data_IF_200859025030
#
_entry.id   IF_200859025030
#
_cell.length_a   1.000
_cell.length_b   1.000
_cell.length_c   1.000
_cell.angle_alpha   90.00
_cell.angle_beta   90.00
_cell.angle_gamma   90.00
#
_symmetry.space_group_name_H-M   'P 1'
#
loop_
_entity.id
_entity.type
_entity.pdbx_description
1 polymer ?
#
# COMPACT_ATOMS: atom_id res chain seq x y z
N UNK A 1 -49.46 -15.58 24.60
CA UNK A 1 -48.38 -15.22 23.69
C UNK A 1 -47.34 -16.27 23.66
N UNK A 2 -47.22 -16.77 22.81
CA UNK A 2 -46.71 -18.22 22.82
C UNK A 2 -45.23 -18.27 22.63
N UNK A 3 -44.76 -19.22 24.00
CA UNK A 3 -42.83 -19.28 24.15
C UNK A 3 -41.92 -19.01 22.89
N UNK A 4 -42.40 -19.74 21.76
CA UNK A 4 -41.75 -19.30 20.37
C UNK A 4 -41.51 -18.57 19.88
N UNK A 5 -42.68 -17.40 19.89
CA UNK A 5 -42.58 -16.21 19.15
C UNK A 5 -41.61 -15.44 19.97
N UNK A 6 -41.25 -15.32 21.33
CA UNK A 6 -40.62 -14.78 21.99
C UNK A 6 -38.78 -15.20 21.98
N UNK A 7 -38.53 -16.60 21.43
CA UNK A 7 -37.69 -16.58 21.18
C UNK A 7 -36.83 -16.29 19.87
N UNK A 8 -37.79 -16.68 18.90
CA UNK A 8 -37.67 -15.90 17.40
C UNK A 8 -37.33 -14.47 17.67
N UNK A 9 -38.08 -13.29 18.30
CA UNK A 9 -37.89 -12.32 17.86
C UNK A 9 -36.03 -11.77 19.00
N UNK A 10 -36.10 -12.62 20.10
CA UNK A 10 -35.03 -12.91 20.45
C UNK A 10 -33.76 -12.86 19.68
N UNK A 11 -33.83 -13.86 18.72
CA UNK A 11 -33.22 -14.38 18.00
C UNK A 11 -32.62 -13.13 16.55
N UNK A 12 -33.61 -13.05 16.02
CA UNK A 12 -33.64 -12.03 15.40
C UNK A 12 -32.67 -10.81 15.69
N UNK A 13 -33.59 -10.39 17.02
CA UNK A 13 -33.04 -9.05 17.71
C UNK A 13 -31.11 -9.55 18.21
N UNK A 14 -30.68 -10.61 18.44
CA UNK A 14 -29.02 -10.47 18.14
C UNK A 14 -28.69 -10.50 17.21
N UNK A 15 -29.33 -11.20 15.86
CA UNK A 15 -28.82 -11.27 14.66
C UNK A 15 -28.78 -10.10 14.10
N UNK A 16 -29.31 -9.00 14.40
CA UNK A 16 -29.73 -7.81 13.76
C UNK A 16 -28.30 -6.50 14.66
N UNK A 17 -28.08 -6.49 15.92
CA UNK A 17 -26.93 -6.83 16.41
C UNK A 17 -26.05 -6.87 16.52
N UNK A 18 -25.64 -8.48 15.88
CA UNK A 18 -24.30 -8.81 15.19
C UNK A 18 -24.00 -8.37 13.67
N UNK A 19 -25.21 -7.78 13.16
CA UNK A 19 -25.03 -7.43 11.98
C UNK A 19 -24.22 -6.36 11.99
N UNK A 20 -25.28 -5.39 12.71
CA UNK A 20 -24.84 -3.95 13.13
C UNK A 20 -23.82 -3.42 13.43
N UNK A 21 -23.38 -4.38 14.89
CA UNK A 21 -21.70 -4.50 14.90
C UNK A 21 -20.39 -4.48 14.11
N UNK A 22 -21.03 -5.67 13.33
CA UNK A 22 -20.31 -5.93 11.71
C UNK A 22 -19.95 -4.81 11.03
N UNK A 23 -21.05 -4.14 10.80
CA UNK A 23 -20.95 -3.07 9.53
C UNK A 23 -20.67 -1.74 10.81
N UNK A 24 -20.52 -1.83 11.94
CA UNK A 24 -19.94 -0.25 12.39
C UNK A 24 -18.59 -0.89 12.84
N UNK A 25 -17.97 -2.29 13.10
CA UNK A 25 -16.60 -2.74 12.82
C UNK A 25 -16.03 -2.55 11.96
N UNK A 26 -16.40 -3.01 10.77
CA UNK A 26 -16.48 -2.90 9.34
C UNK A 26 -15.39 -1.70 8.91
N UNK A 27 -15.57 -0.66 8.96
CA UNK A 27 -14.91 0.59 8.57
C UNK A 27 -13.63 0.64 9.82
N UNK A 28 -13.68 0.37 11.10
CA UNK A 28 -12.71 0.25 11.80
C UNK A 28 -11.54 -0.77 11.37
N UNK A 29 -11.62 -1.96 10.72
CA UNK A 29 -11.02 -2.84 9.95
C UNK A 29 -10.59 -2.23 8.49
N UNK A 30 -11.49 -1.22 8.03
CA UNK A 30 -10.94 -0.79 6.82
C UNK A 30 -10.06 0.26 6.67
N UNK A 31 -9.08 0.88 7.79
CA UNK A 31 -8.46 2.39 8.02
C UNK A 31 -7.04 1.76 7.57
N UNK A 32 -6.45 1.52 6.51
CA UNK A 32 -5.09 2.01 5.87
C UNK A 32 -4.50 0.78 4.78
N UNK A 33 -5.66 0.09 3.91
CA UNK A 33 -4.72 -1.26 2.98
C UNK A 33 -4.27 0.32 2.08
N UNK A 34 -3.22 0.17 1.51
CA UNK A 34 -2.46 0.88 0.18
C UNK A 34 -3.63 -0.40 -0.69
N UNK A 35 -4.49 -0.02 -1.87
CA UNK A 35 -4.58 -0.72 -2.24
C UNK A 35 -4.04 -1.21 -4.12
N UNK A 36 -2.84 -0.54 -3.84
CA UNK A 36 -1.58 -1.37 -5.03
C UNK A 36 -0.25 -0.04 -4.84
N UNK A 37 1.00 -0.76 -5.41
CA UNK A 37 1.77 0.04 -5.67
C UNK A 37 2.05 0.34 -7.00
N UNK A 38 2.86 1.47 -7.48
CA UNK A 38 2.76 1.64 -9.25
C UNK A 38 4.03 2.33 -9.11
N UNK A 39 5.28 1.72 -10.39
CA UNK A 39 6.74 2.78 -10.69
C UNK A 39 5.70 3.54 -11.58
N UNK A 40 6.45 4.96 -12.01
CA UNK A 40 6.02 5.80 -13.02
C UNK A 40 7.49 6.53 -13.50
N UNK A 41 7.59 6.43 -14.94
CA UNK A 41 9.23 6.97 -15.39
C UNK A 41 9.02 8.82 -14.76
N UNK A 42 10.07 9.01 -13.88
CA UNK A 42 10.42 10.26 -13.71
C UNK A 42 11.43 10.97 -14.21
N UNK A 43 11.64 12.52 -14.21
CA UNK A 43 13.41 13.01 -14.57
C UNK A 43 13.92 13.08 -13.38
N UNK A 44 15.49 13.04 -13.23
CA UNK A 44 16.11 12.53 -12.07
C UNK A 44 15.91 14.38 -11.47
N UNK A 45 15.94 13.74 -10.17
CA UNK A 45 15.54 14.71 -9.30
C UNK A 45 17.10 16.05 -9.54
N UNK A 46 16.58 17.22 -9.34
CA UNK A 46 17.67 18.58 -9.78
C UNK A 46 17.88 18.94 -8.00
N UNK A 47 17.28 18.44 -6.89
CA UNK A 47 17.43 18.48 -5.41
C UNK A 47 18.33 17.60 -5.49
N UNK A 48 19.61 17.38 -4.71
CA UNK A 48 20.56 16.65 -4.33
C UNK A 48 20.17 16.03 -2.78
N UNK A 49 19.42 16.58 -2.34
CA UNK A 49 18.60 15.83 -0.69
C UNK A 49 17.67 14.94 -1.24
N UNK A 50 17.11 14.62 -3.07
CA UNK A 50 16.25 13.31 -2.83
C UNK A 50 17.09 12.27 -3.60
N UNK A 51 17.21 11.20 -2.45
CA UNK A 51 17.75 10.11 -2.71
C UNK A 51 17.70 8.72 -4.21
N UNK A 52 18.73 9.09 -4.59
CA UNK A 52 18.46 8.15 -5.68
C UNK A 52 18.59 6.61 -5.43
N UNK A 53 17.99 5.31 -5.28
CA UNK A 53 18.44 4.66 -5.00
C UNK A 53 18.82 3.23 -6.54
N UNK A 54 19.79 3.05 -6.72
CA UNK A 54 20.17 2.57 -7.76
C UNK A 54 19.77 0.98 -8.02
N UNK A 55 18.83 0.62 -8.75
CA UNK A 55 18.44 -0.71 -8.69
C UNK A 55 19.38 -1.66 -9.41
N UNK A 56 19.96 -3.09 -8.97
CA UNK A 56 20.30 -4.14 -9.88
C UNK A 56 19.99 -5.46 -9.66
N UNK A 57 20.47 -6.47 -9.88
CA UNK A 57 19.82 -7.49 -10.15
C UNK A 57 19.40 -8.55 -9.45
N UNK A 58 20.31 -8.10 -8.13
CA UNK A 58 20.21 -8.88 -6.99
C UNK A 58 19.19 -8.43 -6.20
N UNK A 59 18.73 -7.00 -6.53
CA UNK A 59 16.87 -6.50 -5.66
C UNK A 59 15.69 -6.68 -5.91
N UNK A 60 16.28 -7.42 -7.57
CA UNK A 60 15.03 -7.85 -8.06
C UNK A 60 15.20 -9.61 -8.12
N UNK A 61 16.12 -9.75 -7.57
CA UNK A 61 15.91 -11.70 -6.55
C UNK A 61 15.38 -11.43 -5.53
N UNK A 62 15.54 -10.92 -4.62
CA UNK A 62 15.03 -10.34 -3.01
C UNK A 62 13.68 -9.77 -3.46
N UNK A 63 13.50 -9.16 -4.47
CA UNK A 63 12.07 -8.16 -4.11
C UNK A 63 11.50 -8.43 -5.88
N UNK A 64 10.92 -10.07 -6.42
CA UNK A 64 10.61 -9.95 -7.61
C UNK A 64 9.26 -8.73 -7.97
N UNK A 65 8.36 -8.34 -6.95
CA UNK A 65 7.53 -7.52 -7.24
C UNK A 65 8.40 -5.67 -7.84
N UNK A 66 9.68 -6.04 -7.51
CA UNK A 66 10.20 -4.30 -7.51
C UNK A 66 10.14 -4.84 -9.28
N UNK A 67 10.47 -6.02 -9.41
CA UNK A 67 10.84 -5.68 -11.51
C UNK A 67 9.43 -6.20 -12.07
N UNK A 68 8.33 -6.84 -11.38
CA UNK A 68 6.76 -6.05 -11.81
C UNK A 68 6.70 -4.97 -12.17
N UNK A 69 6.87 -3.77 -11.07
CA UNK A 69 6.61 -2.00 -11.09
C UNK A 69 7.36 -1.64 -11.81
N UNK A 70 9.27 -1.91 -12.19
CA UNK A 70 10.28 -1.20 -12.25
C UNK A 70 10.03 -1.38 -14.22
N UNK A 71 10.20 -2.68 -14.40
CA UNK A 71 10.54 -3.82 -15.27
C UNK A 71 8.77 -3.67 -16.52
N UNK A 72 8.58 -4.18 -15.92
CA UNK A 72 7.00 -4.96 -15.93
C UNK A 72 6.34 -3.55 -16.06
N UNK A 73 5.78 -2.43 -15.86
CA UNK A 73 5.41 -1.08 -15.45
C UNK A 73 3.83 -1.40 -15.27
N UNK A 74 4.01 -2.64 -14.58
CA UNK A 74 2.59 -3.11 -14.07
C UNK A 74 2.13 -2.79 -12.23
N UNK A 75 1.05 -2.23 -11.95
CA UNK A 75 0.40 -2.30 -10.65
C UNK A 75 0.77 -3.50 -9.74
N UNK A 76 1.15 -3.60 -8.90
CA UNK A 76 0.97 -4.43 -7.89
C UNK A 76 0.02 -4.37 -6.82
N UNK A 77 -0.87 -5.52 -6.73
CA UNK A 77 -1.30 -5.79 -5.54
C UNK A 77 -0.89 -5.77 -4.08
N UNK A 78 -1.05 -4.71 -3.10
CA UNK A 78 -0.85 -4.71 -1.76
C UNK A 78 -1.49 -5.97 -1.00
N UNK A 79 -0.97 -6.59 -0.04
CA UNK A 79 -2.28 -7.59 0.68
C UNK A 79 -3.19 -6.83 1.54
N UNK A 80 -4.17 -7.26 0.99
CA UNK A 80 -5.46 -6.80 1.35
C UNK A 80 -6.75 -7.85 1.25
N UNK A 81 -7.12 -7.79 2.01
CA UNK A 81 -8.92 -8.46 2.10
C UNK A 81 -9.52 -8.74 0.74
N UNK A 82 -9.42 -7.53 0.02
CA UNK A 82 -9.81 -7.53 -1.42
C UNK A 82 -8.59 -7.74 -2.65
N UNK A 83 -7.82 -7.86 -2.16
CA UNK A 83 -6.89 -8.73 -3.05
C UNK A 83 -7.38 -9.28 -4.13
N UNK A 84 -8.09 -10.42 -4.11
CA UNK A 84 -8.67 -11.21 -4.60
C UNK A 84 -9.85 -10.46 -5.62
N UNK A 85 -10.49 -9.78 -5.04
CA UNK A 85 -11.54 -8.92 -5.82
C UNK A 85 -11.42 -7.90 -6.58
N UNK A 86 -10.13 -7.63 -6.68
CA UNK A 86 -9.63 -6.72 -7.76
C UNK A 86 -9.14 -7.19 -9.04
N UNK A 87 -9.66 -6.85 -10.47
CA UNK A 87 -9.76 -7.65 -11.11
C UNK A 87 -8.27 -7.33 -12.00
N UNK A 88 -7.37 -8.76 -12.63
CA UNK A 88 -6.72 -8.90 -13.85
C UNK A 88 -6.94 -7.82 -14.35
N UNK A 89 -6.94 -6.54 -15.13
CA UNK A 89 -6.78 -6.13 -15.80
C UNK A 89 -5.05 -6.43 -16.72
N UNK A 90 -5.53 -5.75 -17.72
CA UNK A 90 -4.26 -4.95 -18.74
C UNK A 90 -3.74 -4.07 -18.12
N UNK A 91 -2.47 -4.24 -17.68
CA UNK A 91 -1.79 -3.41 -16.88
C UNK A 91 -1.86 -3.61 -15.30
N UNK A 92 -1.90 -4.69 -14.76
CA UNK A 92 -1.60 -5.45 -13.61
C UNK A 92 -0.96 -6.48 -13.47
N UNK A 93 0.11 -6.62 -12.37
CA UNK A 93 0.87 -7.77 -12.04
C UNK A 93 -0.09 -8.86 -11.62
N UNK A 94 0.53 -10.16 -11.85
CA UNK A 94 0.11 -11.34 -10.83
C UNK A 94 0.57 -11.92 -9.68
N UNK A 95 1.72 -10.44 -9.51
CA UNK A 95 2.44 -10.59 -8.29
C UNK A 95 1.04 -10.10 -6.93
N UNK A 96 0.91 -10.52 -5.95
CA UNK A 96 0.33 -10.10 -4.63
C UNK A 96 1.67 -9.86 -3.86
N UNK A 97 2.05 -8.82 -3.48
CA UNK A 97 2.65 -8.26 -2.26
C UNK A 97 2.13 -9.28 -0.70
N UNK A 98 3.74 -9.71 -0.09
CA UNK A 98 3.39 -10.34 0.74
C UNK A 98 3.06 -9.28 2.14
N UNK A 99 3.49 -9.50 3.63
CA UNK A 99 3.31 -7.85 4.56
C UNK A 99 5.04 -7.50 4.10
N UNK A 100 5.81 -8.82 4.06
CA UNK A 100 7.26 -8.76 4.28
C UNK A 100 7.77 -8.00 2.95
N UNK A 101 6.86 -7.67 2.02
CA UNK A 101 7.66 -7.70 0.48
C UNK A 101 7.03 -5.90 0.29
N UNK A 102 5.88 -5.91 1.08
CA UNK A 102 5.27 -4.15 1.21
C UNK A 102 6.29 -3.74 1.93
N UNK A 103 6.67 -3.99 3.27
CA UNK A 103 7.68 -3.52 3.93
C UNK A 103 8.88 -3.32 3.38
N UNK A 104 9.49 -3.93 2.71
CA UNK A 104 10.59 -3.82 2.07
C UNK A 104 10.30 -3.11 1.31
N UNK A 105 9.08 -2.69 -0.20
CA UNK A 105 9.12 -1.69 -1.05
C UNK A 105 9.01 -0.54 -0.51
N UNK A 106 8.33 -0.15 0.68
CA UNK A 106 8.31 1.20 1.39
C UNK A 106 9.68 1.41 1.65
N UNK A 107 11.00 0.99 1.61
CA UNK A 107 12.20 1.21 1.40
C UNK A 107 13.02 1.59 0.64
N UNK A 108 12.47 1.29 -1.06
CA UNK A 108 12.46 2.07 -2.22
C UNK A 108 11.56 2.94 -2.71
N UNK A 109 10.36 3.51 -1.90
CA UNK A 109 9.70 4.40 -2.22
C UNK A 109 10.21 5.71 -1.22
N UNK A 110 10.58 5.91 -0.20
CA UNK A 110 11.17 6.41 1.08
C UNK A 110 12.54 5.85 1.63
N UNK A 111 13.36 7.21 1.68
CA UNK A 111 14.78 7.02 1.82
C UNK A 111 14.93 8.18 3.59
N UNK A 112 16.27 8.23 4.34
CA UNK A 112 16.10 8.70 5.08
C UNK A 112 17.71 9.65 4.66
N UNK A 113 17.21 10.98 4.28
CA UNK A 113 18.46 12.10 3.73
C UNK A 113 19.02 12.26 5.00
N UNK A 114 20.22 12.80 4.59
CA UNK A 114 21.50 13.27 5.69
C UNK A 114 20.83 14.10 6.99
N UNK A 115 19.41 14.68 7.40
CA UNK A 115 19.26 15.03 8.11
C UNK A 115 18.50 14.47 8.86
N UNK A 116 18.36 13.17 9.01
CA UNK A 116 17.28 12.23 9.10
C UNK A 116 15.99 12.07 9.17
N UNK A 117 15.53 12.83 8.05
CA UNK A 117 14.21 12.91 7.26
C UNK A 117 13.82 11.90 6.46
N UNK A 118 12.35 11.45 6.74
CA UNK A 118 12.19 10.39 5.58
C UNK A 118 11.64 11.03 3.84
N UNK A 119 12.34 11.11 3.28
CA UNK A 119 12.03 12.24 1.88
C UNK A 119 11.67 10.46 0.53
N UNK A 120 10.95 11.02 -0.03
CA UNK A 120 10.80 10.20 -1.13
C UNK A 120 12.21 10.19 -2.06
N UNK A 121 11.65 8.42 -2.54
CA UNK A 121 13.18 8.09 -3.02
C UNK A 121 12.51 7.69 -4.44
N UNK A 122 13.47 7.87 -5.00
CA UNK A 122 13.87 7.97 -6.77
C UNK A 122 14.57 6.71 -6.89
N UNK A 123 13.86 6.03 -8.06
CA UNK A 123 14.68 4.01 -8.00
C UNK A 123 15.42 4.26 -9.62
N UNK A 124 16.65 3.97 -10.04
CA UNK A 124 17.18 4.62 -11.29
C UNK A 124 17.31 2.75 -11.23
N UNK A 125 16.94 2.81 -12.74
CA UNK A 125 17.11 1.28 -13.52
C UNK A 125 17.60 1.66 -14.70
N UNK A 126 19.09 1.06 -14.76
CA UNK A 126 19.53 0.92 -16.20
C UNK A 126 19.01 2.23 -17.46
N UNK A 127 19.59 3.43 -16.29
CA UNK A 127 20.04 4.89 -16.68
C UNK A 127 18.35 5.33 -17.04
N UNK A 128 17.01 5.15 -16.16
CA UNK A 128 15.94 5.45 -16.23
C UNK A 128 15.62 6.04 -15.05
N UNK A 129 14.76 6.68 -14.74
CA UNK A 129 14.59 7.28 -13.10
C UNK A 129 13.09 7.25 -12.87
N UNK A 130 12.51 6.18 -11.73
CA UNK A 130 11.19 5.88 -11.37
C UNK A 130 11.04 6.41 -10.35
N UNK A 131 9.52 7.19 -9.96
CA UNK A 131 8.92 6.90 -8.40
C UNK A 131 8.31 5.80 -8.40
N UNK A 132 8.27 5.49 -7.55
CA UNK A 132 7.49 4.19 -6.67
C UNK A 132 6.42 5.07 -6.01
N UNK A 133 4.79 4.74 -5.65
CA UNK A 133 3.79 5.59 -4.89
C UNK A 133 3.07 4.26 -4.91
N UNK A 134 3.00 4.64 -3.82
CA UNK A 134 1.24 3.66 -3.42
C UNK A 134 0.06 4.36 -3.11
N UNK A 135 -1.18 3.65 -3.87
CA UNK A 135 -2.26 4.25 -4.68
C UNK A 135 -3.29 5.33 -3.13
N UNK A 136 -3.37 4.58 -2.15
CA UNK A 136 -3.69 5.62 -1.07
C UNK A 136 -3.05 4.87 0.60
N UNK A 137 -1.86 5.43 0.93
CA UNK A 137 -1.78 5.73 2.40
C UNK A 137 -1.02 6.08 3.00
N UNK A 138 -0.72 7.16 3.79
CA UNK A 138 0.23 8.05 4.43
C UNK A 138 1.25 7.25 5.17
N UNK A 139 2.40 7.14 4.46
CA UNK A 139 3.55 6.34 4.97
C UNK A 139 3.38 5.58 6.27
N UNK A 140 3.35 4.68 6.78
CA UNK A 140 3.55 4.02 8.25
C UNK A 140 4.33 5.54 8.97
N UNK A 141 3.31 5.74 9.72
CA UNK A 141 3.43 6.66 11.09
C UNK A 141 5.36 6.28 11.55
N UNK A 142 6.31 7.80 11.51
CA UNK A 142 7.04 7.24 11.64
C UNK A 142 6.61 7.17 13.24
N UNK A 143 7.54 6.54 14.07
CA UNK A 143 7.19 6.92 15.67
C UNK A 143 7.46 8.24 16.21
N UNK A 144 6.86 9.56 15.05
CA UNK A 144 7.10 10.91 15.36
C UNK A 144 6.20 11.62 14.01
N UNK A 145 5.58 12.21 14.52
CA UNK A 145 4.28 12.80 13.66
C UNK A 145 5.27 13.54 12.56
N UNK A 146 4.25 13.83 11.26
CA UNK A 146 4.35 14.42 9.87
C UNK A 146 3.17 15.06 9.51
N UNK A 147 2.93 16.60 9.48
CA UNK A 147 1.62 16.71 8.79
C UNK A 147 2.27 18.05 7.63
N UNK A 148 1.83 17.72 6.38
CA UNK A 148 2.19 18.55 5.26
C UNK A 148 1.17 19.94 5.27
N UNK A 149 1.83 20.91 5.30
CA UNK A 149 1.51 21.75 4.94
C UNK A 149 1.59 22.49 3.67
N UNK A 150 1.08 22.61 2.60
CA UNK A 150 1.05 23.63 1.49
C UNK A 150 2.21 23.81 0.88
N UNK A 151 2.02 23.97 -0.75
CA UNK A 151 3.13 24.53 -1.38
C UNK A 151 3.44 25.90 -1.58
N UNK A 152 5.25 26.57 -1.38
CA UNK A 152 5.51 27.59 -2.06
C UNK A 152 5.87 27.58 -3.45
#
# INVERSE_FOLDING_TARGET
MRPALRRLLILCGVCLAVSALFCALFPLVLDGSLDYLVAYPCTVPADPSVPVIVLDEDDFREHPALRELVVGMKMVRCPSLFAPFLPPGEGWSSVVLTEAEEEALWGYMLAVNERGTLVPAVVEYNGTCYQVAASRGRPPAPSGTFIPSTPV
#
